data_IF_058363511198
#
_entry.id   IF_058363511198
#
_cell.length_a   1.000
_cell.length_b   1.000
_cell.length_c   1.000
_cell.angle_alpha   90.00
_cell.angle_beta   90.00
_cell.angle_gamma   90.00
#
_symmetry.space_group_name_H-M   'P 1'
#
loop_
_entity.id
_entity.type
_entity.pdbx_description
1 polymer ?
#
# COMPACT_ATOMS: atom_id res chain seq x y z
N UNK A 1 10.02 21.14 25.07
CA UNK A 1 9.15 20.60 25.79
C UNK A 1 8.00 20.00 24.65
N UNK A 2 8.10 20.65 23.54
CA UNK A 2 6.49 19.87 22.10
C UNK A 2 7.15 18.61 21.92
N UNK A 3 8.40 18.27 21.83
CA UNK A 3 8.77 16.55 21.43
C UNK A 3 8.49 15.48 22.59
N UNK A 4 8.67 15.83 23.58
CA UNK A 4 8.29 14.78 24.88
C UNK A 4 6.59 14.09 24.45
N UNK A 5 6.05 15.58 24.81
CA UNK A 5 4.29 15.23 24.42
C UNK A 5 4.08 14.55 23.05
N UNK A 6 4.46 14.73 22.29
CA UNK A 6 4.22 14.19 21.24
C UNK A 6 4.93 12.65 20.72
N UNK A 7 5.97 11.99 21.06
CA UNK A 7 6.43 11.04 21.15
C UNK A 7 5.74 9.90 22.68
N UNK A 8 4.59 10.52 22.96
CA UNK A 8 4.11 9.74 24.02
C UNK A 8 2.45 9.83 24.12
N UNK A 9 1.84 10.72 22.93
CA UNK A 9 1.11 10.58 22.83
C UNK A 9 0.78 10.00 21.30
N UNK A 10 1.55 10.03 20.45
CA UNK A 10 1.09 9.38 19.18
C UNK A 10 1.74 7.24 18.85
N UNK A 11 1.19 6.77 19.14
CA UNK A 11 1.64 5.60 18.73
C UNK A 11 1.95 5.29 17.35
N UNK A 12 3.24 4.58 17.55
CA UNK A 12 3.93 4.28 16.54
C UNK A 12 3.46 3.63 15.34
N UNK A 13 2.12 2.76 15.35
CA UNK A 13 1.33 1.66 14.67
C UNK A 13 -0.05 2.14 15.20
N UNK A 14 -0.99 2.58 14.05
CA UNK A 14 -2.38 3.10 14.79
C UNK A 14 -3.19 2.15 13.62
N UNK A 15 -4.50 1.54 13.96
CA UNK A 15 -5.34 1.17 13.27
C UNK A 15 -6.59 1.83 12.48
N UNK A 16 -6.28 1.26 11.38
CA UNK A 16 -7.25 2.06 10.12
C UNK A 16 -8.16 2.06 10.09
N UNK A 17 -9.33 2.58 10.36
CA UNK A 17 -10.95 2.16 10.30
C UNK A 17 -11.18 3.11 9.00
N UNK A 18 -12.94 3.16 8.61
CA UNK A 18 -13.78 4.27 7.72
C UNK A 18 -13.86 5.64 7.93
N UNK A 19 -13.50 5.83 10.09
CA UNK A 19 -14.14 7.03 10.62
C UNK A 19 -12.65 7.51 10.50
N UNK A 20 -11.30 7.10 10.70
CA UNK A 20 -10.22 7.64 11.02
C UNK A 20 -9.51 7.78 9.62
N UNK A 21 -9.83 7.15 8.61
CA UNK A 21 -8.70 6.80 7.54
C UNK A 21 -9.12 8.31 6.81
N UNK A 22 -9.89 9.08 6.70
CA UNK A 22 -10.12 10.74 5.73
C UNK A 22 -8.73 11.31 6.91
N UNK A 23 -8.90 11.67 7.50
CA UNK A 23 -7.90 12.21 8.81
C UNK A 23 -6.71 11.80 8.95
N UNK A 24 -6.10 10.29 8.23
CA UNK A 24 -5.07 9.88 7.86
C UNK A 24 -4.41 10.04 6.58
N UNK A 25 -5.32 9.75 5.60
CA UNK A 25 -4.98 10.60 4.44
C UNK A 25 -4.41 12.14 4.69
N UNK A 26 -5.09 13.03 5.12
CA UNK A 26 -4.90 13.96 4.76
C UNK A 26 -3.34 14.43 5.97
N UNK A 27 -2.78 13.87 6.76
CA UNK A 27 -1.34 13.57 6.82
C UNK A 27 -0.27 13.71 5.81
N UNK A 28 -1.01 12.77 4.13
CA UNK A 28 -0.01 13.25 3.53
C UNK A 28 0.77 12.08 3.58
N UNK A 29 1.09 11.69 4.37
CA UNK A 29 2.35 10.31 4.39
C UNK A 29 2.03 9.13 4.03
N UNK A 30 2.60 8.20 3.37
CA UNK A 30 2.22 7.24 2.87
C UNK A 30 1.81 5.94 3.68
N UNK A 31 1.02 5.28 3.60
CA UNK A 31 0.82 4.18 4.40
C UNK A 31 1.25 2.78 4.10
N UNK A 32 2.16 2.33 5.30
CA UNK A 32 2.56 1.02 5.45
C UNK A 32 1.43 0.06 6.11
N UNK A 33 0.48 -0.72 5.93
CA UNK A 33 -0.78 -1.20 5.94
C UNK A 33 -0.44 -2.77 5.77
N UNK A 34 -0.59 -3.51 7.10
CA UNK A 34 -0.47 -4.70 7.61
C UNK A 34 -1.98 -5.19 7.82
N UNK A 35 -2.61 -5.67 6.99
CA UNK A 35 -4.02 -6.34 6.40
C UNK A 35 -4.15 -7.68 7.30
N UNK A 36 -4.65 -7.44 8.55
CA UNK A 36 -4.44 -9.03 9.60
C UNK A 36 -6.00 -9.37 9.69
N UNK A 37 -6.15 -10.77 10.48
CA UNK A 37 -7.55 -11.27 10.75
C UNK A 37 -7.22 -11.02 12.33
N UNK A 38 -8.39 -9.69 12.45
CA UNK A 38 -8.29 -9.33 14.03
C UNK A 38 -8.22 -10.49 15.42
N UNK A 39 -9.16 -11.64 14.74
CA UNK A 39 -9.10 -13.03 15.53
C UNK A 39 -7.59 -12.96 15.87
N UNK A 40 -6.54 -13.21 15.18
CA UNK A 40 -5.34 -13.45 15.00
C UNK A 40 -4.13 -12.44 15.73
N UNK A 41 -4.74 -12.04 17.05
CA UNK A 41 -3.64 -11.37 17.54
C UNK A 41 -2.12 -11.35 17.59
N UNK A 42 -1.38 -12.53 17.26
CA UNK A 42 -0.03 -12.93 16.99
C UNK A 42 0.46 -12.06 16.29
N UNK A 43 -0.35 -11.99 15.07
CA UNK A 43 0.28 -11.27 13.93
C UNK A 43 0.46 -9.60 14.66
N UNK A 44 -0.58 -9.18 14.92
CA UNK A 44 -0.33 -7.75 15.38
C UNK A 44 1.01 -7.35 15.83
N UNK A 45 1.36 -8.46 17.08
CA UNK A 45 2.24 -8.73 18.00
C UNK A 45 3.66 -8.14 17.05
N UNK A 46 3.78 -9.34 15.90
CA UNK A 46 4.81 -9.95 14.80
C UNK A 46 5.19 -7.82 14.25
N UNK A 47 4.29 -7.41 13.61
CA UNK A 47 4.12 -6.08 13.06
C UNK A 47 4.81 -4.87 13.85
N UNK A 48 4.00 -4.85 15.09
CA UNK A 48 4.21 -3.99 15.98
C UNK A 48 6.40 -3.99 16.34
N UNK A 49 6.90 -4.98 16.78
CA UNK A 49 7.95 -5.60 17.24
C UNK A 49 8.93 -5.07 15.99
N UNK A 50 8.60 -5.78 14.74
CA UNK A 50 9.22 -4.98 13.18
C UNK A 50 9.06 -3.68 12.89
N UNK A 51 7.85 -2.85 13.52
CA UNK A 51 8.37 -1.39 13.31
C UNK A 51 8.65 -0.85 14.46
N UNK A 52 8.95 -1.40 15.68
CA UNK A 52 9.25 -0.51 16.25
C UNK A 52 10.84 -0.67 16.35
N UNK A 53 11.43 -1.88 16.26
CA UNK A 53 12.78 -2.00 15.81
C UNK A 53 13.18 -1.85 14.66
N UNK A 54 12.76 -1.01 13.39
CA UNK A 54 13.48 -0.74 12.15
C UNK A 54 12.65 0.39 11.80
N UNK A 55 11.47 1.33 11.77
CA UNK A 55 11.21 2.55 11.48
C UNK A 55 10.57 3.20 12.41
N UNK A 56 11.54 3.22 13.63
CA UNK A 56 11.78 4.17 14.92
C UNK A 56 11.85 5.84 14.67
N UNK A 57 13.18 5.62 13.65
CA UNK A 57 13.12 6.89 12.71
C UNK A 57 12.67 7.42 11.96
N UNK A 58 11.27 7.08 11.06
CA UNK A 58 10.84 6.83 10.06
C UNK A 58 9.54 7.32 9.90
N UNK A 59 9.04 7.58 11.55
CA UNK A 59 7.70 8.41 11.84
C UNK A 59 7.14 9.62 11.41
N UNK A 60 7.85 10.30 10.36
CA UNK A 60 7.46 11.15 10.18
C UNK A 60 7.86 11.02 8.18
N UNK A 61 8.13 10.13 7.75
CA UNK A 61 7.99 9.13 6.71
C UNK A 61 6.97 8.53 5.50
N UNK A 62 6.61 8.02 6.87
CA UNK A 62 5.29 7.03 6.40
C UNK A 62 4.51 6.39 7.74
N UNK A 63 3.30 6.14 7.75
CA UNK A 63 2.58 5.63 8.57
C UNK A 63 2.20 4.13 8.66
N UNK A 64 2.65 3.54 9.14
CA UNK A 64 2.44 2.05 10.31
C UNK A 64 1.15 1.61 10.22
N UNK A 65 -0.11 0.96 9.70
CA UNK A 65 -1.44 1.09 10.01
C UNK A 65 -1.19 -0.34 10.31
N UNK A 66 -2.25 -0.84 11.27
CA UNK A 66 -3.27 -2.52 10.97
C UNK A 66 -4.50 -1.99 10.41
N UNK A 67 -4.82 -2.91 9.58
CA UNK A 67 -6.06 -3.07 9.60
C UNK A 67 -7.08 -4.36 9.14
N UNK A 68 -8.01 -4.22 9.10
CA UNK A 68 -8.93 -5.64 9.39
C UNK A 68 -9.33 -5.85 7.87
N UNK A 69 -8.72 -6.90 7.40
CA UNK A 69 -8.64 -7.51 5.92
C UNK A 69 -10.19 -7.73 5.77
N UNK A 70 -10.87 -8.30 6.51
CA UNK A 70 -11.91 -8.70 6.07
C UNK A 70 -13.16 -6.75 6.06
N UNK A 71 -12.97 -5.90 6.58
CA UNK A 71 -13.42 -4.67 7.04
C UNK A 71 -12.81 -3.97 5.37
N UNK A 72 -11.66 -3.92 5.17
CA UNK A 72 -11.02 -3.50 3.79
C UNK A 72 -10.71 -4.34 2.93
N UNK A 73 -11.69 -5.33 2.33
CA UNK A 73 -11.63 -6.45 1.51
C UNK A 73 -11.28 -5.86 -0.07
N UNK A 74 -11.85 -4.26 -0.16
CA UNK A 74 -11.45 -4.03 -1.61
C UNK A 74 -10.07 -3.20 -1.96
N UNK A 75 -9.63 -2.37 -0.61
CA UNK A 75 -7.88 -2.44 -1.06
C UNK A 75 -7.49 -3.86 -1.04
N UNK A 76 -7.93 -4.95 -0.41
CA UNK A 76 -7.19 -6.39 -0.63
C UNK A 76 -6.77 -7.50 -1.95
N UNK A 77 -8.37 -6.74 -2.06
CA UNK A 77 -8.86 -7.45 -3.69
C UNK A 77 -8.17 -6.79 -4.67
N UNK A 78 -8.12 -5.45 -4.01
CA UNK A 78 -6.87 -4.61 -5.81
C UNK A 78 -5.47 -4.79 -5.44
N UNK A 79 -5.55 -6.01 -4.31
CA UNK A 79 -3.65 -6.55 -4.44
C UNK A 79 -3.99 -7.78 -4.97
N UNK A 80 -4.23 -8.10 -5.65
CA UNK A 80 -4.92 -9.63 -5.79
C UNK A 80 -5.05 -10.22 -4.56
N UNK A 81 -5.21 -10.20 -3.98
CA UNK A 81 -5.24 -10.99 -2.42
C UNK A 81 -6.21 -11.04 -2.02
N UNK A 82 -6.94 -12.08 -1.34
CA UNK A 82 -8.25 -12.63 -0.57
C UNK A 82 -7.55 -12.59 1.27
N UNK A 83 -9.08 -12.58 1.85
CA UNK A 83 -8.59 -12.88 3.63
C UNK A 83 -7.49 -14.02 3.80
N UNK A 84 -8.09 -15.10 3.03
CA UNK A 84 -7.21 -16.61 3.00
C UNK A 84 -5.63 -16.46 2.60
N UNK A 85 -5.34 -14.98 2.20
CA UNK A 85 -4.02 -14.58 1.78
C UNK A 85 -3.53 -13.98 3.35
N UNK A 86 -3.96 -13.65 4.11
CA UNK A 86 -3.95 -12.58 5.47
C UNK A 86 -2.71 -13.53 6.56
N UNK A 87 -1.96 -13.20 7.11
CA UNK A 87 -1.42 -11.51 6.85
C UNK A 87 -0.80 -11.10 5.75
N UNK A 88 -1.54 -9.74 5.49
CA UNK A 88 -0.82 -9.04 4.04
C UNK A 88 -0.26 -7.36 4.75
N UNK A 89 0.78 -7.66 4.12
CA UNK A 89 1.80 -5.97 4.19
C UNK A 89 1.93 -5.44 2.62
N UNK A 90 1.06 -4.30 2.98
CA UNK A 90 1.47 -3.62 1.78
C UNK A 90 1.68 -1.63 1.74
N UNK A 91 2.64 -1.03 1.27
CA UNK A 91 2.76 -0.17 0.88
C UNK A 91 1.53 0.35 0.20
N UNK A 92 0.96 2.10 0.34
CA UNK A 92 0.07 2.54 -0.56
C UNK A 92 0.71 3.90 -0.20
N UNK A 93 1.39 4.31 -1.70
CA UNK A 93 2.04 6.07 -1.87
C UNK A 93 1.27 6.51 -2.17
N UNK A 94 -0.19 6.80 -2.22
CA UNK A 94 -1.41 7.06 -3.07
C UNK A 94 -1.33 7.80 -4.32
N UNK A 95 0.10 7.01 -4.96
CA UNK A 95 -0.40 6.30 -6.71
C UNK A 95 -0.19 5.28 -7.12
N UNK A 96 0.58 4.28 -6.80
CA UNK A 96 0.31 3.11 -6.28
C UNK A 96 0.64 2.02 -5.28
N UNK A 97 -0.30 0.86 -5.26
CA UNK A 97 0.37 0.19 -3.94
C UNK A 97 1.62 -1.32 -4.08
N UNK A 98 2.20 -1.35 -3.21
CA UNK A 98 2.97 -2.36 -3.48
C UNK A 98 3.03 -3.55 -2.66
N UNK A 99 2.57 -4.31 -2.80
CA UNK A 99 3.20 -5.43 -1.54
C UNK A 99 4.54 -6.13 -1.13
N UNK A 100 4.61 -6.30 -0.35
CA UNK A 100 5.39 -6.92 0.24
C UNK A 100 5.95 -8.39 0.15
N UNK A 101 7.00 -8.47 -0.42
CA UNK A 101 7.16 -9.89 -1.15
C UNK A 101 7.16 -11.62 0.11
N UNK A 102 7.65 -11.24 0.92
CA UNK A 102 7.81 -12.20 2.08
C UNK A 102 7.13 -12.13 3.72
N UNK A 103 6.36 -12.27 3.65
CA UNK A 103 5.73 -11.83 5.33
C UNK A 103 6.61 -12.72 6.12
N UNK A 104 6.85 -13.77 6.24
CA UNK A 104 7.81 -14.53 7.13
C UNK A 104 8.97 -14.12 7.21
N UNK A 105 9.83 -12.56 5.99
CA UNK A 105 10.87 -12.10 6.52
C UNK A 105 10.78 -10.81 7.10
N UNK A 106 9.60 -10.38 7.57
CA UNK A 106 8.96 -9.82 8.35
C UNK A 106 10.09 -9.45 9.97
N UNK A 107 10.18 -10.57 10.40
CA UNK A 107 11.16 -10.82 11.50
C UNK A 107 12.61 -10.25 11.62
N UNK A 108 13.28 -10.75 10.54
CA UNK A 108 14.38 -10.67 9.48
C UNK A 108 14.60 -9.10 9.94
N UNK A 109 15.58 -8.47 10.97
CA UNK A 109 16.55 -7.07 10.53
C UNK A 109 16.61 -6.50 9.55
N UNK A 110 16.18 -5.57 8.75
CA UNK A 110 16.45 -4.66 7.99
C UNK A 110 15.65 -4.84 6.69
N UNK A 111 15.13 -6.12 7.00
CA UNK A 111 14.33 -6.14 5.40
C UNK A 111 12.79 -5.42 5.49
N UNK A 112 12.21 -4.95 6.42
CA UNK A 112 11.48 -3.88 6.38
C UNK A 112 11.58 -2.74 6.20
N UNK A 113 12.78 -2.42 6.64
CA UNK A 113 13.09 -0.63 6.71
C UNK A 113 14.14 -1.08 5.18
N UNK A 114 14.36 -1.91 4.31
CA UNK A 114 15.12 -1.90 3.15
C UNK A 114 13.51 -1.34 2.43
N UNK A 115 12.44 -2.32 2.22
CA UNK A 115 10.88 -1.81 1.85
C UNK A 115 10.45 -0.61 1.82
N UNK A 116 11.13 0.07 2.77
CA UNK A 116 10.52 1.79 3.00
C UNK A 116 11.83 2.59 2.36
N UNK A 117 12.71 2.20 2.20
CA UNK A 117 13.96 2.63 1.84
C UNK A 117 13.78 2.37 0.03
N UNK A 118 13.15 1.47 -0.25
CA UNK A 118 13.31 1.31 -1.90
C UNK A 118 11.87 2.14 -2.35
N UNK A 119 11.41 2.50 -1.42
CA UNK A 119 9.69 3.56 -1.51
C UNK A 119 9.89 4.95 -1.82
N UNK A 120 11.23 5.53 -0.58
CA UNK A 120 11.65 6.33 -1.19
C UNK A 120 12.72 7.06 -1.66
N UNK A 121 13.60 6.04 -2.46
CA UNK A 121 14.59 5.57 -3.26
C UNK A 121 13.74 5.81 -4.70
N UNK A 122 12.39 5.95 -4.65
CA UNK A 122 11.69 5.19 -6.09
C UNK A 122 12.41 4.13 -6.75
N UNK A 123 12.32 3.15 -6.30
CA UNK A 123 12.69 1.72 -6.74
C UNK A 123 11.71 0.60 -6.90
N UNK A 124 10.68 1.26 -6.45
CA UNK A 124 9.69 -0.10 -6.33
C UNK A 124 8.52 0.57 -7.19
N UNK A 125 8.53 1.97 -7.32
CA UNK A 125 7.88 2.68 -8.54
C UNK A 125 8.87 1.92 -10.31
N UNK A 126 9.94 2.31 -10.04
CA UNK A 126 10.91 1.88 -10.86
C UNK A 126 10.86 0.02 -11.55
N UNK A 127 10.40 -0.47 -10.54
CA UNK A 127 10.34 -2.04 -10.67
C UNK A 127 8.60 -2.01 -10.92
N UNK A 128 8.37 -1.58 -10.43
CA UNK A 128 6.34 -1.63 -11.29
C UNK A 128 6.28 -1.36 -12.66
N UNK A 129 6.78 -0.73 -13.14
CA UNK A 129 6.64 0.01 -14.65
C UNK A 129 7.35 -0.87 -15.20
N UNK A 130 8.62 -1.00 -15.25
CA UNK A 130 9.33 -2.12 -16.04
C UNK A 130 8.58 -3.27 -15.86
N UNK A 131 8.04 -4.17 -15.03
CA UNK A 131 7.30 -5.16 -14.61
C UNK A 131 5.91 -5.22 -15.62
N UNK A 132 5.02 -3.57 -15.57
CA UNK A 132 4.18 -3.69 -16.58
C UNK A 132 4.53 -3.18 -18.13
N UNK A 133 5.73 -2.42 -17.64
CA UNK A 133 6.13 -2.77 -19.56
C UNK A 133 6.22 -4.23 -20.47
N UNK A 134 6.95 -5.36 -19.43
CA UNK A 134 7.44 -6.32 -20.00
C UNK A 134 6.26 -7.01 -20.64
N UNK A 135 5.01 -7.35 -19.25
CA UNK A 135 3.48 -8.01 -19.40
C UNK A 135 3.25 -7.77 -21.07
N UNK A 136 3.16 -5.94 -21.20
CA UNK A 136 2.27 -5.75 -22.19
C UNK A 136 3.37 -6.20 -23.59
N UNK A 137 4.54 -6.14 -23.52
CA UNK A 137 5.31 -6.49 -24.36
C UNK A 137 5.31 -7.88 -24.75
N UNK A 138 5.15 -9.00 -23.94
CA UNK A 138 4.56 -10.36 -24.08
C UNK A 138 3.73 -10.33 -24.72
N UNK A 139 2.40 -9.76 -24.13
CA UNK A 139 0.99 -9.98 -24.76
C UNK A 139 0.98 -9.57 -26.43
N UNK A 140 1.49 -8.56 -26.43
CA UNK A 140 1.88 -7.74 -28.26
C UNK A 140 2.65 -8.92 -29.03
N UNK A 141 3.33 -9.61 -28.27
CA UNK A 141 4.46 -10.79 -28.80
C UNK A 141 3.26 -11.95 -29.04
N UNK A 142 2.44 -12.14 -27.90
CA UNK A 142 1.60 -13.47 -27.89
C UNK A 142 0.62 -12.95 -28.88
N UNK A 143 -0.66 -11.91 -29.04
CA UNK A 143 -1.20 -11.18 -30.18
C UNK A 143 -0.73 -11.96 -31.62
N UNK A 144 0.53 -11.09 -31.64
CA UNK A 144 1.07 -11.17 -33.18
C UNK A 144 1.06 -12.81 -33.48
N UNK A 145 2.28 -13.32 -32.82
CA UNK A 145 2.24 -14.78 -32.91
C UNK A 145 0.62 -15.55 -33.15
N UNK A 146 -0.50 -15.38 -33.46
CA UNK A 146 -1.61 -16.49 -32.99
C UNK A 146 -2.34 -15.59 -33.79
N UNK A 147 -2.00 -14.36 -34.41
CA UNK A 147 -2.59 -13.45 -35.24
C UNK A 147 -3.88 -12.40 -34.83
N UNK A 148 -3.97 -12.43 -34.03
CA UNK A 148 -5.15 -11.89 -33.52
C UNK A 148 -5.55 -10.38 -33.66
N UNK A 149 -6.49 -9.89 -34.64
CA UNK A 149 -6.21 -8.93 -35.24
C UNK A 149 -7.77 -8.05 -34.41
N UNK A 150 -7.98 -8.65 -33.59
CA UNK A 150 -9.71 -8.24 -33.25
C UNK A 150 -9.23 -7.08 -32.04
N UNK A 151 -10.25 -6.09 -31.91
CA UNK A 151 -10.59 -5.12 -30.14
C UNK A 151 -12.10 -5.99 -30.18
N UNK A 152 -11.30 -7.70 -30.03
CA UNK A 152 -12.17 -7.92 -28.91
C UNK A 152 -12.10 -8.20 -27.37
N UNK A 153 -13.01 -7.26 -26.60
CA UNK A 153 -13.19 -6.79 -25.25
C UNK A 153 -12.70 -8.59 -24.64
N UNK A 154 -11.74 -9.21 -25.14
CA UNK A 154 -11.63 -10.80 -24.46
C UNK A 154 -11.69 -10.55 -22.83
N UNK A 155 -12.44 -11.08 -21.92
CA UNK A 155 -12.47 -10.55 -20.51
C UNK A 155 -11.06 -11.33 -20.15
N UNK A 156 -9.90 -11.80 -20.49
CA UNK A 156 -8.72 -11.76 -20.52
C UNK A 156 -7.93 -10.72 -20.64
N UNK A 157 -8.63 -9.67 -21.05
CA UNK A 157 -7.64 -8.05 -20.68
C UNK A 157 -8.40 -7.65 -19.65
N UNK A 158 -9.50 -7.96 -19.07
CA UNK A 158 -9.15 -7.24 -17.69
C UNK A 158 -8.56 -8.04 -16.81
N UNK A 159 -7.92 -9.17 -16.92
CA UNK A 159 -7.19 -9.76 -16.02
C UNK A 159 -5.76 -8.72 -16.12
N UNK A 160 -5.36 -8.18 -17.24
CA UNK A 160 -4.02 -7.24 -17.35
C UNK A 160 -4.51 -5.89 -16.80
N UNK A 161 -5.15 -5.91 -15.43
CA UNK A 161 -5.51 -4.57 -14.79
C UNK A 161 -4.10 -3.71 -14.99
N UNK A 162 -3.77 -2.38 -15.15
CA UNK A 162 -2.58 -1.80 -15.11
C UNK A 162 -2.33 -1.88 -13.35
N UNK A 163 -1.47 -1.93 -13.00
CA UNK A 163 -0.78 -2.42 -11.97
C UNK A 163 -1.61 -1.42 -10.64
N UNK A 164 -1.81 -1.70 -9.51
CA UNK A 164 -2.86 -1.60 -8.67
C UNK A 164 -2.48 -0.27 -7.83
N UNK A 165 -3.30 0.68 -8.70
CA UNK A 165 -2.95 1.98 -8.20
C UNK A 165 -3.84 2.39 -6.70
N UNK A 166 -3.52 3.54 -6.47
CA UNK A 166 -4.09 3.46 -4.77
C UNK A 166 -5.47 3.51 -4.56
N UNK A 167 -5.96 2.97 -4.00
CA UNK A 167 -7.50 2.22 -3.42
C UNK A 167 -7.75 3.94 -1.89
N UNK A 168 -6.47 3.96 -1.43
CA UNK A 168 -6.91 4.79 -0.30
C UNK A 168 -6.69 5.97 -0.68
N UNK A 169 -6.45 6.38 -1.67
CA UNK A 169 -6.77 8.20 -2.03
C UNK A 169 -8.16 8.10 -2.78
N UNK A 170 -8.93 7.19 -2.60
CA UNK A 170 -10.32 7.71 -3.05
C UNK A 170 -11.31 8.09 -1.94
N UNK A 171 -10.22 7.63 -0.53
CA UNK A 171 -10.48 7.95 1.01
C UNK A 171 -10.30 9.37 1.28
N UNK A 172 -9.32 9.69 0.78
CA UNK A 172 -8.85 11.60 0.49
C UNK A 172 -10.09 12.18 0.43
N UNK A 173 -10.24 13.79 1.71
CA UNK A 173 -11.28 14.40 1.26
C UNK A 173 -11.61 14.91 -0.07
N UNK A 174 -13.19 14.64 -0.07
CA UNK A 174 -13.56 14.37 -1.71
C UNK A 174 -14.12 15.90 -2.22
N UNK A 175 -13.95 16.11 -2.94
CA UNK A 175 -13.92 17.60 -3.61
C UNK A 175 -15.72 17.55 -4.14
N UNK A 176 -16.27 16.74 -3.70
CA UNK A 176 -17.72 16.59 -3.38
C UNK A 176 -18.63 17.24 -2.73
N UNK A 177 -17.82 16.99 -1.42
CA UNK A 177 -17.91 17.33 -0.20
C UNK A 177 -16.99 18.78 0.21
N UNK A 178 -15.85 18.75 0.09
CA UNK A 178 -15.09 20.11 0.52
C UNK A 178 -14.27 20.44 -0.82
N UNK A 179 -14.62 22.27 -0.85
CA UNK A 179 -13.69 22.77 -1.95
C UNK A 179 -12.36 22.71 -1.02
N UNK A 180 -11.37 22.01 -1.81
CA UNK A 180 -9.67 21.77 -1.64
C UNK A 180 -8.59 23.05 -1.65
N UNK A 181 -8.36 23.31 -0.91
CA UNK A 181 -7.09 24.40 -1.29
C UNK A 181 -6.35 23.79 -1.93
N UNK A 182 -6.10 24.03 -3.09
CA UNK A 182 -4.79 23.91 -3.62
C UNK A 182 -3.45 24.76 -3.62
N UNK A 183 -3.19 24.30 -2.40
CA UNK A 183 -1.37 25.33 -2.02
C UNK A 183 -0.61 25.27 -3.16
N UNK A 184 -0.93 26.72 -4.14
CA UNK A 184 -0.18 26.70 -5.01
C UNK A 184 1.55 27.46 -4.37
N UNK A 185 2.50 26.56 -4.57
CA UNK A 185 3.62 26.79 -4.22
C UNK A 185 4.34 27.53 -5.15
N UNK A 186 4.89 28.91 -4.18
CA UNK A 186 5.23 30.41 -4.54
C UNK A 186 6.88 30.04 -4.23
#
# INVERSE_FOLDING_TARGET
MKHWITDKCIPLVREVTFQNVEGLTEEGLPFLIFFRDPARKDHDKLFIDAVTRELSSERLTINPLLADGHVFAHPLHHLGKTFEDLPVLAIDSFVHMFVFPDISQLSTPGVLKQFVDDLHSGVLHQRHHGQAESQQQMLQKFKQDNDITADLQDRREEEIQPAPESVFKELRPSEKRYSLLQKTEL
#
